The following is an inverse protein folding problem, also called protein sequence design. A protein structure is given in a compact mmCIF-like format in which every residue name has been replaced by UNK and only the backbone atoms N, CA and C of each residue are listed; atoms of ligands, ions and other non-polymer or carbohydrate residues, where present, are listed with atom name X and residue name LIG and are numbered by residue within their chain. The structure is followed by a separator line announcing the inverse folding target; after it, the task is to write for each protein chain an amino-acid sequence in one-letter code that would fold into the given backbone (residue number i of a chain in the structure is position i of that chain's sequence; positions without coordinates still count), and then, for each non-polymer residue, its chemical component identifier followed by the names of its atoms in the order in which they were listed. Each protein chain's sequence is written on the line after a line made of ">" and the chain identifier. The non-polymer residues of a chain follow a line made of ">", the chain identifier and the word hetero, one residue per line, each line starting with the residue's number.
data_IF_002784721657
#
_entry.id   IF_002784721657
#
_cell.length_a   1.000
_cell.length_b   1.000
_cell.length_c   1.000
_cell.angle_alpha   90.00
_cell.angle_beta   90.00
_cell.angle_gamma   90.00
#
_symmetry.space_group_name_H-M   'P 1'
#
loop_
_entity.id
_entity.type
_entity.pdbx_description
1 polymer ?
#
# COMPACT_ATOMS: atom_id res chain seq x y z
N UNK A 1 8.15 -12.42 27.06
CA UNK A 1 8.11 -10.99 26.74
C UNK A 1 8.19 -10.85 25.28
N UNK A 2 7.10 -10.16 24.54
CA UNK A 2 6.99 -10.05 22.73
C UNK A 2 8.35 -8.99 22.82
N UNK A 3 9.47 -9.46 21.98
CA UNK A 3 10.12 -8.52 21.48
C UNK A 3 9.52 -7.22 20.73
N UNK A 4 10.40 -6.26 20.95
CA UNK A 4 9.09 -5.17 20.54
C UNK A 4 10.67 -4.26 19.81
N UNK A 5 10.49 -3.41 18.37
CA UNK A 5 11.13 -2.63 17.97
C UNK A 5 10.88 -1.27 18.12
N UNK A 6 11.78 -0.71 18.07
CA UNK A 6 11.18 1.04 18.25
C UNK A 6 11.07 1.31 16.64
N UNK A 7 10.27 2.36 16.06
CA UNK A 7 10.04 2.61 15.14
C UNK A 7 11.32 3.27 14.31
N UNK A 8 12.66 3.51 15.16
CA UNK A 8 13.77 4.51 14.58
C UNK A 8 14.63 3.28 14.10
N UNK A 9 14.07 2.23 14.73
CA UNK A 9 15.15 1.30 14.42
C UNK A 9 14.76 0.37 12.97
N UNK A 10 13.59 0.68 13.09
CA UNK A 10 12.78 -0.23 11.91
C UNK A 10 13.25 0.78 10.45
N UNK A 11 12.90 1.74 11.01
CA UNK A 11 13.39 3.08 9.50
C UNK A 11 14.80 2.93 9.27
N UNK A 12 15.80 2.42 10.36
CA UNK A 12 16.83 2.48 10.05
C UNK A 12 17.31 1.48 8.82
N UNK A 13 16.58 0.10 9.89
CA UNK A 13 16.66 -0.75 8.86
C UNK A 13 16.20 -0.99 7.42
N UNK A 14 15.05 -0.13 7.23
CA UNK A 14 14.88 0.30 5.63
C UNK A 14 15.49 1.40 4.92
N UNK A 15 16.14 2.27 5.62
CA UNK A 15 17.34 3.04 4.99
C UNK A 15 18.34 2.55 4.91
N UNK A 16 19.27 1.21 5.50
CA UNK A 16 19.92 0.35 4.97
C UNK A 16 19.94 -0.21 3.70
N UNK A 17 18.80 -0.70 3.20
CA UNK A 17 18.44 -1.50 1.94
C UNK A 17 18.25 -0.66 1.17
N UNK A 18 17.95 0.82 1.02
CA UNK A 18 17.73 1.79 0.50
C UNK A 18 19.47 2.15 -0.13
N UNK A 19 20.42 1.81 0.48
CA UNK A 19 21.65 2.17 -0.20
C UNK A 19 21.73 1.95 -1.17
N UNK A 20 20.88 0.81 -1.51
CA UNK A 20 20.99 -0.12 -3.19
C UNK A 20 20.07 0.66 -4.47
N UNK A 21 18.83 1.23 -3.10
CA UNK A 21 17.49 1.05 -4.53
C UNK A 21 16.77 2.70 -3.98
N UNK A 22 18.02 3.57 -4.06
CA UNK A 22 17.47 4.75 -3.40
C UNK A 22 15.56 5.43 -3.98
N UNK A 23 16.26 5.80 -5.58
CA UNK A 23 14.87 6.48 -6.35
C UNK A 23 13.55 6.08 -5.99
N UNK A 24 13.54 4.19 -6.11
CA UNK A 24 12.43 3.71 -6.01
C UNK A 24 12.00 3.91 -5.50
N UNK A 25 12.80 3.35 -4.09
CA UNK A 25 11.95 3.23 -2.53
C UNK A 25 11.70 4.35 -1.82
N UNK A 26 12.17 5.73 -1.89
CA UNK A 26 12.07 7.10 -1.61
C UNK A 26 11.16 7.92 -2.46
N UNK A 27 10.65 7.41 -3.57
CA UNK A 27 10.10 8.24 -4.53
C UNK A 27 8.50 8.26 -3.99
N UNK A 28 7.97 9.73 -3.92
CA UNK A 28 6.68 9.87 -4.12
C UNK A 28 5.98 8.93 -4.64
N UNK A 29 4.45 8.29 -4.06
CA UNK A 29 3.76 7.85 -4.79
C UNK A 29 2.44 8.56 -5.57
N UNK A 30 2.49 8.78 -6.93
CA UNK A 30 1.41 9.54 -7.45
C UNK A 30 0.15 8.39 -8.00
N UNK A 31 -1.15 8.99 -7.39
CA UNK A 31 -2.07 8.39 -8.48
C UNK A 31 -2.39 9.03 -9.55
N UNK A 32 -2.49 8.34 -10.74
CA UNK A 32 -3.34 9.04 -11.75
C UNK A 32 -4.38 9.24 -11.69
N UNK A 33 -4.99 10.58 -11.89
CA UNK A 33 -6.83 10.81 -11.77
C UNK A 33 -7.28 10.72 -13.34
N UNK A 34 -8.29 9.67 -13.17
CA UNK A 34 -9.14 9.26 -13.94
C UNK A 34 -10.87 9.63 -13.81
N UNK A 35 -11.13 10.46 -14.86
CA UNK A 35 -12.42 11.57 -14.39
C UNK A 35 -13.91 9.98 -14.85
N UNK A 36 -14.53 10.06 -14.24
CA UNK A 36 -15.97 9.46 -14.53
C UNK A 36 -16.74 10.17 -14.43
N UNK A 37 -17.53 10.38 -15.35
CA UNK A 37 -18.86 11.11 -15.41
C UNK A 37 -19.83 10.01 -14.63
N UNK A 38 -20.16 10.90 -13.30
CA UNK A 38 -21.66 10.63 -12.36
C UNK A 38 -22.48 11.99 -12.58
N UNK A 39 -24.04 11.68 -13.10
CA UNK A 39 -24.84 12.24 -12.94
C UNK A 39 -25.87 12.93 -12.18
N UNK A 40 -25.61 11.66 -10.76
CA UNK A 40 -26.47 11.75 -9.42
C UNK A 40 -26.07 12.90 -8.47
N UNK A 41 -26.94 12.84 -7.85
CA UNK A 41 -26.52 13.54 -7.04
C UNK A 41 -25.08 13.27 -5.74
N UNK A 42 -23.98 14.32 -4.69
CA UNK A 42 -23.37 13.56 -4.86
C UNK A 42 -22.07 13.81 -6.09
N UNK A 43 -20.79 13.11 -5.60
CA UNK A 43 -19.66 13.05 -6.15
C UNK A 43 -19.18 10.79 -5.84
N UNK A 44 -18.58 10.90 -7.04
CA UNK A 44 -17.83 9.44 -7.33
C UNK A 44 -16.69 9.90 -7.24
N UNK A 45 -15.85 9.03 -6.00
CA UNK A 45 -14.55 9.27 -5.36
C UNK A 45 -13.85 8.19 -4.81
N UNK A 46 -12.99 7.43 -4.93
CA UNK A 46 -12.00 6.61 -4.66
C UNK A 46 -10.75 6.33 -5.34
N UNK A 47 -10.21 5.23 -4.45
CA UNK A 47 -8.63 4.91 -4.69
C UNK A 47 -9.20 3.38 -5.70
N UNK A 48 -7.90 3.27 -5.99
CA UNK A 48 -7.87 1.50 -6.78
C UNK A 48 -6.38 1.28 -7.31
N UNK A 49 -5.78 -0.28 -6.91
CA UNK A 49 -4.76 -0.53 -8.15
C UNK A 49 -5.08 -1.51 -8.85
N UNK A 50 -4.13 -1.04 -9.65
CA UNK A 50 -4.39 -1.77 -10.87
C UNK A 50 -3.37 -2.23 -11.90
N UNK A 51 -2.98 -3.39 -12.47
CA UNK A 51 -1.75 -3.56 -13.11
C UNK A 51 -1.85 -2.84 -14.51
N UNK A 52 -0.50 -2.62 -14.59
CA UNK A 52 -0.41 -1.73 -16.17
C UNK A 52 -1.10 -2.17 -17.34
N UNK A 53 -1.15 -3.08 -17.34
CA UNK A 53 -1.91 -3.93 -18.48
C UNK A 53 -2.95 -4.00 -18.90
N UNK A 54 -3.35 -3.43 -17.13
CA UNK A 54 -5.16 -3.46 -17.22
C UNK A 54 -5.59 -1.81 -17.85
N UNK A 55 -4.33 -1.35 -17.12
CA UNK A 55 -5.08 0.40 -17.08
C UNK A 55 -5.83 0.84 -18.20
N UNK A 56 -5.39 0.96 -19.31
CA UNK A 56 -5.82 1.15 -20.84
C UNK A 56 -6.95 0.58 -20.83
N UNK A 57 -7.33 -0.85 -20.43
CA UNK A 57 -8.95 -1.11 -20.91
C UNK A 57 -9.83 -0.83 -20.15
N UNK A 58 -9.13 -0.05 -18.19
CA UNK A 58 -10.33 0.12 -17.77
C UNK A 58 -10.04 1.80 -18.01
N UNK A 59 -9.59 2.47 -18.83
CA UNK A 59 -9.82 4.05 -19.18
C UNK A 59 -10.93 3.67 -20.09
N UNK A 60 -11.15 3.09 -21.14
CA UNK A 60 -11.86 2.53 -22.16
C UNK A 60 -12.84 1.95 -21.75
N UNK A 61 -13.35 1.15 -20.37
CA UNK A 61 -14.59 0.84 -20.08
C UNK A 61 -15.21 2.21 -19.56
N UNK A 62 -14.66 3.04 -18.34
CA UNK A 62 -15.19 4.16 -18.18
C UNK A 62 -15.50 5.36 -18.97
N UNK A 63 -15.01 5.15 -19.77
CA UNK A 63 -15.41 6.44 -21.30
C UNK A 63 -16.84 5.56 -21.87
N UNK A 64 -16.40 4.69 -22.56
CA UNK A 64 -17.59 3.80 -22.79
C UNK A 64 -19.03 3.66 -21.96
N UNK A 65 -18.95 3.38 -21.03
CA UNK A 65 -19.84 3.15 -19.73
C UNK A 65 -19.57 2.82 -18.46
N UNK A 66 -19.72 4.70 -18.09
CA UNK A 66 -19.24 4.84 -16.46
C UNK A 66 -20.26 4.18 -15.61
N UNK A 67 -21.27 4.01 -16.04
CA UNK A 67 -22.30 3.18 -14.76
C UNK A 67 -21.76 2.07 -14.85
N UNK A 68 -21.99 1.13 -15.84
CA UNK A 68 -21.30 -0.40 -15.69
C UNK A 68 -19.96 -0.65 -14.86
N UNK A 69 -18.95 0.65 -15.13
CA UNK A 69 -18.43 0.81 -14.23
C UNK A 69 -18.19 0.88 -12.91
N UNK A 70 -19.10 1.83 -12.31
CA UNK A 70 -19.25 2.10 -10.94
C UNK A 70 -19.90 0.87 -10.30
N UNK A 71 -21.08 0.14 -10.85
CA UNK A 71 -21.67 -1.15 -10.34
C UNK A 71 -21.21 -2.10 -10.60
N UNK A 72 -20.60 -2.83 -11.95
CA UNK A 72 -20.09 -4.18 -11.81
C UNK A 72 -18.57 -4.52 -11.58
N UNK A 73 -17.68 -3.37 -11.60
CA UNK A 73 -16.34 -3.13 -11.79
C UNK A 73 -16.06 -3.72 -10.04
N UNK A 74 -15.20 -5.02 -10.17
CA UNK A 74 -14.63 -5.32 -8.51
C UNK A 74 -13.54 -4.78 -8.18
N UNK A 75 -14.08 -3.73 -7.12
CA UNK A 75 -12.66 -3.05 -6.51
C UNK A 75 -11.54 -3.85 -5.96
N UNK A 76 -10.56 -3.05 -5.98
CA UNK A 76 -9.45 -3.75 -4.98
C UNK A 76 -10.13 -3.88 -3.23
N UNK A 77 -9.67 -4.59 -2.25
CA UNK A 77 -9.83 -4.91 -1.05
C UNK A 77 -9.77 -3.69 -0.57
N UNK A 78 -11.06 -3.63 0.35
CA UNK A 78 -10.71 -2.38 1.53
C UNK A 78 -9.39 -1.35 1.79
N UNK A 79 -9.03 -2.65 2.35
CA UNK A 79 -7.44 -2.38 2.94
C UNK A 79 -6.31 -1.88 1.76
N UNK A 80 -6.98 -2.87 0.88
CA UNK A 80 -5.94 -2.18 -0.56
C UNK A 80 -5.79 -1.38 -0.31
N UNK A 81 -7.43 -0.38 -1.00
CA UNK A 81 -7.71 1.02 -1.33
C UNK A 81 -7.29 1.98 -0.37
N UNK A 82 -7.22 1.71 0.90
CA UNK A 82 -7.36 2.57 2.13
C UNK A 82 -5.47 2.96 1.87
N UNK A 83 -4.82 1.75 2.01
CA UNK A 83 -2.78 1.79 1.55
C UNK A 83 -2.99 2.57 0.42
N UNK A 84 -3.90 1.97 -0.59
CA UNK A 84 -3.78 3.32 -1.78
C UNK A 84 -3.30 4.34 -1.33
N UNK A 85 -4.21 4.67 -0.61
CA UNK A 85 -4.46 6.59 -0.42
C UNK A 85 -3.99 7.26 0.43
N UNK A 86 -3.11 6.23 1.71
CA UNK A 86 -2.46 6.32 2.50
C UNK A 86 -0.92 6.78 1.84
N UNK A 87 -0.65 5.89 1.12
CA UNK A 87 0.74 6.33 0.33
C UNK A 87 0.71 7.37 -0.60
N UNK A 88 -0.13 7.94 -0.90
CA UNK A 88 -0.45 9.18 -2.06
C UNK A 88 -0.51 10.46 -0.89
N UNK A 89 -1.20 10.11 0.03
CA UNK A 89 -1.27 11.28 1.20
C UNK A 89 0.34 11.29 2.01
N UNK A 90 1.30 10.71 1.91
CA UNK A 90 1.84 10.67 2.75
C UNK A 90 2.87 11.98 2.67
N UNK A 91 3.58 12.53 3.52
CA UNK A 91 3.97 13.24 3.13
C UNK A 91 5.70 13.79 3.24
N UNK A 92 6.25 12.47 3.80
CA UNK A 92 7.43 12.27 3.40
C UNK A 92 8.32 11.04 3.35
N UNK A 93 9.68 10.87 2.89
CA UNK A 93 9.94 9.46 3.24
C UNK A 93 9.80 8.36 4.07
N UNK A 94 9.87 8.99 5.26
CA UNK A 94 9.90 7.90 6.44
C UNK A 94 7.90 7.60 6.86
N UNK A 95 7.15 8.51 6.46
CA UNK A 95 5.62 8.10 6.42
C UNK A 95 5.32 7.20 5.07
N UNK A 96 6.10 7.30 3.78
CA UNK A 96 5.79 6.42 3.00
C UNK A 96 6.25 4.88 3.30
N UNK A 97 7.52 4.65 3.67
CA UNK A 97 8.28 4.04 4.39
C UNK A 97 7.46 3.23 5.67
N UNK A 98 7.12 3.67 6.13
CA UNK A 98 5.70 3.04 7.69
C UNK A 98 4.42 2.57 6.83
N UNK A 99 3.97 3.06 5.52
CA UNK A 99 2.86 2.37 5.19
C UNK A 99 3.20 1.65 4.48
N UNK A 100 4.52 1.57 3.54
CA UNK A 100 4.93 0.06 2.88
C UNK A 100 5.26 -0.80 3.80
N UNK A 101 6.28 -0.97 4.78
CA UNK A 101 6.47 -1.96 5.98
C UNK A 101 4.77 -1.87 6.58
N UNK A 102 4.03 -1.51 7.28
CA UNK A 102 2.94 -2.40 7.69
C UNK A 102 1.97 -2.72 6.96
N UNK A 103 2.21 -2.59 5.31
CA UNK A 103 0.79 -3.11 4.89
C UNK A 103 1.41 -4.80 4.42
N UNK A 104 2.68 -4.32 3.65
CA UNK A 104 3.20 -5.71 3.47
C UNK A 104 3.63 -6.67 4.46
N UNK A 105 4.34 -5.96 5.91
CA UNK A 105 4.62 -6.65 6.69
C UNK A 105 3.23 -7.99 7.22
N UNK A 106 1.93 -7.00 7.13
CA UNK A 106 0.87 -7.72 7.62
C UNK A 106 0.29 -8.82 6.43
N UNK A 107 0.71 -8.72 5.12
CA UNK A 107 0.73 -9.79 4.45
C UNK A 107 1.43 -10.91 4.25
N UNK A 108 2.75 -11.07 4.77
CA UNK A 108 3.70 -11.59 5.10
C UNK A 108 3.47 -12.36 5.94
N UNK A 109 3.32 -12.29 7.17
CA UNK A 109 2.39 -12.58 8.45
C UNK A 109 1.41 -13.77 8.29
N UNK A 110 0.61 -13.82 7.12
CA UNK A 110 -0.48 -14.19 6.65
C UNK A 110 0.35 -15.15 5.82
N UNK A 111 1.43 -15.25 5.11
CA UNK A 111 2.21 -15.89 4.16
C UNK A 111 2.29 -17.41 4.78
N UNK A 112 2.45 -18.27 4.40
CA UNK A 112 2.87 -19.46 4.74
C UNK A 112 4.74 -19.86 5.22
N UNK A 113 5.30 -18.51 5.00
CA UNK A 113 6.30 -18.44 5.88
C UNK A 113 6.55 -19.41 6.89
N UNK A 114 8.93 -19.36 7.24
CA UNK A 114 8.55 -19.99 8.69
C UNK A 114 8.36 -19.27 9.18
N UNK A 115 8.66 -19.63 10.72
CA UNK A 115 8.58 -18.80 12.00
C UNK A 115 9.04 -17.78 11.96
N UNK A 116 10.32 -17.88 11.75
CA UNK A 116 11.07 -16.41 11.89
C UNK A 116 10.61 -15.17 10.85
N UNK A 117 9.90 -15.40 9.94
CA UNK A 117 9.20 -14.41 9.27
C UNK A 117 7.96 -13.95 9.24
N UNK A 118 6.93 -15.11 10.30
CA UNK A 118 6.08 -14.62 11.15
C UNK A 118 6.32 -13.78 12.10
N UNK A 119 7.03 -13.92 13.29
CA UNK A 119 7.62 -13.32 13.81
C UNK A 119 8.16 -12.24 13.76
N UNK A 120 8.93 -11.82 12.91
CA UNK A 120 9.49 -10.36 12.55
C UNK A 120 8.79 -9.80 11.90
N UNK A 121 7.62 -10.17 10.74
CA UNK A 121 6.86 -9.45 10.21
C UNK A 121 5.68 -8.98 10.80
N UNK A 122 5.18 -9.84 12.44
CA UNK A 122 4.40 -8.84 13.12
C UNK A 122 5.04 -7.88 14.31
N UNK A 123 6.33 -7.64 14.11
CA UNK A 123 7.03 -6.74 14.90
C UNK A 123 7.38 -5.56 14.17
N UNK A 124 7.57 -5.78 13.14
CA UNK A 124 7.56 -4.55 11.79
C UNK A 124 6.13 -4.05 11.98
N UNK A 125 4.91 -4.53 11.51
CA UNK A 125 3.82 -4.37 11.66
C UNK A 125 3.59 -3.64 12.46
N UNK A 126 3.54 -3.75 13.87
CA UNK A 126 3.25 -3.28 14.85
C UNK A 126 3.97 -2.26 15.51
N UNK A 127 5.44 -1.80 14.68
CA UNK A 127 6.36 -0.74 14.93
C UNK A 127 5.86 0.35 14.26
N UNK A 128 5.51 0.16 12.63
CA UNK A 128 5.46 0.77 11.86
C UNK A 128 3.95 1.38 12.24
N UNK A 129 2.68 0.32 12.68
CA UNK A 129 1.37 1.15 12.96
C UNK A 129 1.91 1.90 14.20
N UNK A 130 2.53 1.84 15.55
CA UNK A 130 2.22 2.64 16.70
C UNK A 130 2.96 3.88 15.75
N UNK A 131 3.33 4.03 15.12
CA UNK A 131 4.30 5.32 14.12
C UNK A 131 3.42 5.94 13.08
N UNK A 132 2.50 5.38 12.47
CA UNK A 132 0.91 5.59 11.78
C UNK A 132 -0.24 5.91 12.70
N UNK A 133 0.12 5.56 13.68
CA UNK A 133 -1.66 5.73 14.54
C UNK A 133 -2.31 7.32 14.70
N UNK A 134 -0.98 8.10 15.11
CA UNK A 134 -1.50 9.30 15.32
C UNK A 134 -1.53 10.29 14.22
N UNK A 135 -1.40 9.52 12.69
CA UNK A 135 -0.98 10.18 11.56
C UNK A 135 -2.83 9.85 10.74
N UNK A 136 -2.66 8.80 10.81
CA UNK A 136 -3.85 7.89 9.78
C UNK A 136 -5.01 7.15 10.81
N UNK A 137 -6.30 6.63 10.60
CA UNK A 137 -7.16 5.92 10.75
C UNK A 137 -6.42 4.63 9.91
N UNK A 138 -6.32 3.75 11.13
CA UNK A 138 -5.32 2.04 10.61
C UNK A 138 -6.65 1.35 10.32
N UNK A 139 -5.29 0.47 9.46
CA UNK A 139 -6.51 -1.01 8.72
C UNK A 139 -7.62 -1.43 10.59
N UNK A 140 -8.73 -1.69 9.41
CA UNK A 140 -9.57 -2.53 9.95
C UNK A 140 -9.07 -3.73 10.33
N UNK A 141 -9.10 -4.60 11.80
CA UNK A 141 -8.88 -6.00 11.94
C UNK A 141 -9.35 -6.77 10.71
N UNK A 142 -10.26 -6.50 10.10
CA UNK A 142 -10.82 -7.41 9.51
C UNK A 142 -11.00 -7.04 7.68
N UNK A 143 -9.93 -6.38 7.57
CA UNK A 143 -9.63 -6.71 6.14
C UNK A 143 -8.37 -7.62 6.09
N UNK A 144 -8.79 -7.78 4.87
CA UNK A 144 -7.84 -9.44 4.48
C UNK A 144 -6.80 -8.92 3.97
N UNK A 145 -6.65 -7.84 2.97
CA UNK A 145 -5.43 -7.78 2.31
C UNK A 145 -5.36 -6.22 1.99
N UNK A 146 -3.95 -5.73 2.28
CA UNK A 146 -3.60 -4.67 2.65
C UNK A 146 -2.66 -3.85 1.37
N UNK A 147 -2.24 -4.57 0.41
CA UNK A 147 -1.16 -4.43 -0.78
C UNK A 147 -2.07 -5.71 -2.05
N UNK A 148 -1.84 -4.51 -3.06
CA UNK A 148 -2.12 -6.45 -4.72
C UNK A 148 -2.14 -7.27 -3.98
N UNK A 149 -0.96 -7.38 -4.10
CA UNK A 149 -0.06 -8.91 -3.90
C UNK A 149 1.52 -8.62 -3.72
N UNK A 150 1.88 -9.65 -2.93
CA UNK A 150 3.22 -10.09 -2.45
C UNK A 150 3.80 -10.62 -3.97
N UNK A 151 4.04 -9.77 -4.83
CA UNK A 151 5.09 -10.59 -5.53
C UNK A 151 6.25 -11.57 -5.88
N UNK A 152 6.56 -11.42 -4.75
CA UNK A 152 8.06 -12.16 -4.35
C UNK A 152 7.71 -14.02 -4.66
N UNK A 153 7.78 -14.55 -4.93
CA UNK A 153 7.70 -15.94 -5.10
C UNK A 153 7.69 -16.43 -3.67
N UNK A 154 6.56 -17.39 -3.72
CA UNK A 154 6.49 -18.00 -2.51
C UNK A 154 7.96 -19.18 -2.36
N UNK A 155 8.45 -19.86 -3.22
CA UNK A 155 10.16 -20.15 -3.21
C UNK A 155 10.92 -19.56 -2.46
N UNK A 156 10.71 -18.13 -2.91
CA UNK A 156 11.77 -17.55 -2.35
C UNK A 156 11.62 -16.78 -0.81
N UNK A 157 10.29 -16.94 -0.77
CA UNK A 157 10.12 -16.38 0.90
C UNK A 157 10.45 -17.80 1.56
N UNK A 158 10.21 -18.59 1.05
CA UNK A 158 10.15 -19.51 1.92
C UNK A 158 12.11 -20.16 2.14
N UNK A 159 12.84 -19.77 1.47
CA UNK A 159 14.30 -20.12 1.10
C UNK A 159 15.01 -18.83 2.07
N UNK A 160 14.24 -17.93 2.22
CA UNK A 160 14.63 -16.79 3.44
C UNK A 160 14.93 -16.77 4.93
N UNK A 161 15.99 -17.21 5.34
CA UNK A 161 16.31 -17.64 7.01
C UNK A 161 16.16 -16.46 7.67
N UNK A 162 15.15 -16.17 8.67
CA UNK A 162 15.31 -14.98 9.80
C UNK A 162 15.64 -15.23 10.56
N UNK A 163 16.86 -14.69 11.05
CA UNK A 163 17.18 -14.47 12.56
C UNK A 163 16.97 -13.20 13.54
N UNK A 164 16.85 -12.31 12.52
CA UNK A 164 16.74 -10.84 13.16
C UNK A 164 15.22 -10.49 12.21
N UNK A 165 14.69 -8.90 12.31
CA UNK A 165 14.09 -8.41 11.10
C UNK A 165 14.87 -8.30 9.90
N UNK A 166 15.87 -7.83 9.87
CA UNK A 166 16.83 -7.39 8.12
C UNK A 166 16.27 -8.43 7.14
N UNK A 167 16.26 -9.90 7.09
CA UNK A 167 15.72 -10.03 5.90
C UNK A 167 14.13 -9.88 5.18
N UNK A 168 13.15 -9.15 6.55
CA UNK A 168 12.03 -9.28 6.42
C UNK A 168 11.72 -8.66 5.22
N UNK A 169 12.50 -7.14 6.40
CA UNK A 169 12.77 -5.38 5.73
C UNK A 169 12.94 -5.53 4.04
N UNK A 170 14.37 -6.65 3.69
CA UNK A 170 14.54 -6.68 2.05
C UNK A 170 13.42 -7.86 1.98
N UNK A 171 12.67 -8.56 1.73
CA UNK A 171 11.42 -8.53 1.12
C UNK A 171 10.68 -7.90 1.04
N UNK A 172 9.87 -6.83 1.89
CA UNK A 172 9.26 -5.90 1.73
C UNK A 172 9.53 -4.82 0.97
N UNK A 173 11.09 -4.76 0.80
CA UNK A 173 11.22 -3.79 -0.24
C UNK A 173 11.47 -4.51 -1.63
N UNK A 174 11.36 -5.55 -1.83
CA UNK A 174 11.67 -6.12 -3.06
C UNK A 174 10.51 -6.02 -3.17
N UNK A 175 9.20 -6.38 -2.41
CA UNK A 175 8.15 -6.48 -2.98
C UNK A 175 7.24 -5.02 -3.16
N UNK A 176 7.98 -3.57 -2.41
CA UNK A 176 7.53 -2.57 -2.85
C UNK A 176 8.11 -2.17 -4.56
N UNK A 177 9.22 -2.81 -4.73
CA UNK A 177 9.70 -2.16 -5.85
C UNK A 177 8.88 -2.98 -7.16
N UNK A 178 8.81 -4.27 -7.02
CA UNK A 178 7.56 -5.20 -7.86
C UNK A 178 6.56 -4.36 -8.02
N UNK A 179 6.08 -4.00 -7.13
CA UNK A 179 4.62 -3.40 -7.00
C UNK A 179 4.61 -1.59 -7.61
N UNK A 180 6.05 -1.03 -7.37
CA UNK A 180 5.86 0.30 -8.16
C UNK A 180 6.06 0.11 -9.24
N UNK A 181 6.65 -0.98 -10.00
CA UNK A 181 7.40 -1.12 -11.64
C UNK A 181 5.92 -1.92 -12.20
N UNK A 182 4.96 -2.77 -11.71
CA UNK A 182 3.85 -3.22 -12.56
C UNK A 182 2.80 -3.10 -12.54
N UNK A 183 2.52 -2.13 -10.80
CA UNK A 183 1.31 -1.65 -10.68
C UNK A 183 0.94 -0.04 -10.57
N UNK A 184 -0.22 0.44 -10.96
CA UNK A 184 -0.57 1.88 -10.98
C UNK A 184 -1.83 1.95 -9.57
N UNK A 185 -1.13 2.87 -8.82
CA UNK A 185 -2.17 3.40 -8.06
C UNK A 185 -3.34 4.95 -8.92
N UNK A 186 -4.48 4.06 -9.01
CA UNK A 186 -5.56 5.09 -9.67
C UNK A 186 -6.56 5.42 -8.70
N UNK A 187 -6.73 6.55 -8.92
CA UNK A 187 -7.74 8.08 -8.40
C UNK A 187 -9.24 8.06 -9.24
N UNK A 188 -10.11 7.29 -9.43
CA UNK A 188 -11.15 8.06 -9.77
C UNK A 188 -12.40 9.09 -9.18
N UNK A 189 -12.41 9.98 -9.86
CA UNK A 189 -13.29 10.96 -9.56
C UNK A 189 -14.14 11.69 -10.51
N UNK A 190 -15.42 12.39 -9.77
CA UNK A 190 -16.24 12.73 -10.54
C UNK A 190 -16.20 14.07 -10.13
N UNK A 191 -15.18 14.63 -9.70
CA UNK A 191 -15.34 16.35 -9.38
C UNK A 191 -14.08 16.56 -10.50
N UNK A 192 -14.13 17.96 -10.67
CA UNK A 192 -13.61 19.12 -11.45
C UNK A 192 -12.04 18.51 -11.00
N UNK A 193 -11.05 19.17 -11.96
CA UNK A 193 -9.89 18.76 -11.86
C UNK A 193 -9.06 20.14 -10.92
N UNK A 194 -8.26 19.41 -9.48
CA UNK A 194 -8.01 20.32 -8.85
C UNK A 194 -9.12 19.97 -7.29
N UNK A 195 -10.10 19.69 -7.74
CA UNK A 195 -11.60 19.50 -6.28
C UNK A 195 -11.27 18.28 -5.86
N UNK A 196 -10.66 18.03 -5.17
CA UNK A 196 -10.57 17.01 -4.35
C UNK A 196 -10.95 17.02 -2.62
N UNK A 197 -12.03 15.94 -2.50
CA UNK A 197 -12.29 15.97 -1.17
C UNK A 197 -11.23 15.58 -0.11
N UNK A 198 -11.48 16.02 0.83
CA UNK A 198 -10.35 15.90 2.68
C UNK A 198 -9.65 14.33 2.54
N UNK A 199 -9.02 13.86 2.31
CA UNK A 199 -8.56 12.39 2.26
C UNK A 199 -9.06 11.94 3.57
N UNK A 200 -9.90 11.09 3.41
CA UNK A 200 -10.51 10.19 4.34
C UNK A 200 -9.89 9.43 5.29
N UNK A 201 -9.10 8.79 5.32
CA UNK A 201 -7.98 7.98 6.02
C UNK A 201 -7.33 8.79 6.97
N UNK A 202 -6.53 10.64 6.58
CA UNK A 202 -5.43 10.91 7.78
C UNK A 202 -6.49 11.74 8.58
N UNK A 203 -5.89 11.89 9.43
CA UNK A 203 -6.35 12.39 10.76
C UNK A 203 -5.80 13.60 10.33
N UNK A 204 -7.12 14.80 10.53
CA UNK A 204 -6.72 16.00 10.78
C UNK A 204 -5.90 16.41 12.20
N UNK A 205 -4.93 17.16 11.92
CA UNK A 205 -4.28 17.44 13.31
C UNK A 205 -4.15 19.07 13.40
#
# INVERSE_FOLDING_TARGET
>A
MFETMEWKDVYKLWKTGCCYFPQMLSGSVSAETIFVEYKQEGYFYGYDWLRHDEVTKRKELIEKNPISFIYFTKPANKGTIQTAEMLTEAQNEEELAAVWIAATAKELSECRGGSGILRHSDILYMAACKFLQDRYYLWHHAMKRLVPEIMVPDSVIKSVVCNDAEPVIGLIQMNTMLLKSTWSILRYSSLKEGNLPEPYYRRSI
#
